data_IF_063934760104
#
_entry.id   IF_063934760104
#
_cell.length_a   1.000
_cell.length_b   1.000
_cell.length_c   1.000
_cell.angle_alpha   90.00
_cell.angle_beta   90.00
_cell.angle_gamma   90.00
#
_symmetry.space_group_name_H-M   'P 1'
#
loop_
_entity.id
_entity.type
_entity.pdbx_description
1 polymer ?
#
# COMPACT_ATOMS: atom_id res chain seq x y z
N UNK A 1 -8.06 13.04 8.12
CA UNK A 1 -7.04 14.01 8.17
C UNK A 1 -5.45 13.27 8.12
N UNK A 2 -4.87 13.31 7.22
CA UNK A 2 -3.58 12.79 7.39
C UNK A 2 -2.80 14.10 8.00
N UNK A 3 -1.36 13.44 9.03
CA UNK A 3 -1.05 14.25 9.67
C UNK A 3 0.18 14.00 8.62
N UNK A 4 0.85 15.03 8.81
CA UNK A 4 1.95 15.82 8.18
C UNK A 4 3.58 14.94 8.60
N UNK A 5 3.58 14.47 7.27
CA UNK A 5 4.76 13.45 7.79
C UNK A 5 6.12 13.64 8.64
N UNK A 6 6.61 15.11 7.76
CA UNK A 6 7.68 15.68 7.88
C UNK A 6 7.26 16.78 8.95
N UNK A 7 8.16 17.48 9.62
CA UNK A 7 8.20 18.36 10.70
C UNK A 7 8.49 19.78 9.99
N UNK A 8 8.34 20.64 10.88
CA UNK A 8 8.58 21.94 10.49
C UNK A 8 10.01 22.49 10.32
N UNK A 9 10.63 21.69 10.92
CA UNK A 9 12.54 21.47 10.67
C UNK A 9 12.52 20.70 9.81
N UNK A 10 11.87 19.95 8.62
CA UNK A 10 12.21 18.98 7.52
C UNK A 10 12.51 17.78 7.94
N UNK A 11 12.71 17.20 9.32
CA UNK A 11 12.92 15.74 9.94
C UNK A 11 11.65 15.20 10.04
N UNK A 12 11.74 13.71 10.08
CA UNK A 12 10.67 12.96 9.99
C UNK A 12 9.99 12.73 11.65
N UNK A 13 8.58 13.24 11.94
CA UNK A 13 8.00 13.15 12.94
C UNK A 13 8.35 12.34 14.18
N UNK A 14 8.39 12.28 15.07
CA UNK A 14 8.04 11.32 16.71
C UNK A 14 6.86 10.11 16.16
N UNK A 15 7.32 8.79 16.42
CA UNK A 15 5.97 7.85 16.10
C UNK A 15 5.42 7.67 17.35
N UNK A 16 4.10 8.02 17.38
CA UNK A 16 3.31 8.21 18.60
C UNK A 16 3.05 6.58 18.70
N UNK A 17 2.93 6.31 20.46
CA UNK A 17 2.68 5.03 20.89
C UNK A 17 0.97 4.40 20.34
N UNK A 18 0.41 5.60 19.87
CA UNK A 18 -0.83 5.04 19.18
C UNK A 18 -1.70 6.39 18.73
N UNK A 19 -1.62 5.79 16.96
CA UNK A 19 -2.79 7.10 16.34
C UNK A 19 -3.76 5.67 15.86
N UNK A 20 -4.71 6.31 16.42
CA UNK A 20 -6.25 6.26 16.36
C UNK A 20 -6.54 5.80 14.72
N UNK A 21 -6.82 4.74 14.26
CA UNK A 21 -8.01 4.51 12.65
C UNK A 21 -8.65 5.47 12.65
N UNK A 22 -8.70 6.03 11.59
CA UNK A 22 -9.65 6.81 10.98
C UNK A 22 -10.24 6.45 9.38
N UNK A 23 -9.51 5.76 8.87
CA UNK A 23 -9.54 5.15 7.26
C UNK A 23 -10.64 4.02 6.81
N UNK A 24 -10.75 3.66 6.08
CA UNK A 24 -11.44 2.62 5.47
C UNK A 24 -10.80 1.26 5.79
N UNK A 25 -11.13 0.41 6.42
CA UNK A 25 -11.03 -0.88 6.92
C UNK A 25 -10.44 -1.92 5.62
N UNK A 26 -11.40 -1.53 4.64
CA UNK A 26 -10.95 -2.43 3.39
C UNK A 26 -9.51 -2.03 2.55
N UNK A 27 -9.17 -0.69 2.48
CA UNK A 27 -7.76 -0.33 1.73
C UNK A 27 -6.86 0.01 3.27
N UNK A 28 -6.85 -0.21 4.44
CA UNK A 28 -5.81 0.14 5.48
C UNK A 28 -4.67 -0.75 4.89
N UNK A 29 -3.42 -0.60 5.79
CA UNK A 29 -2.56 -1.48 5.99
C UNK A 29 -3.04 -2.26 7.27
N UNK A 30 -2.22 -3.27 7.67
CA UNK A 30 -2.04 -4.10 8.86
C UNK A 30 -1.73 -3.01 9.72
N UNK A 31 -0.60 -2.06 9.72
CA UNK A 31 -0.23 -1.34 10.90
C UNK A 31 -1.27 -0.04 11.40
N UNK A 32 -1.68 0.38 10.76
CA UNK A 32 -3.18 1.68 10.59
C UNK A 32 -4.03 0.64 11.32
N UNK A 33 -4.50 -0.29 10.57
CA UNK A 33 -6.06 -1.67 11.71
C UNK A 33 -5.23 -1.75 13.30
N UNK A 34 -3.84 -1.69 13.67
CA UNK A 34 -3.10 -1.89 15.01
C UNK A 34 -3.78 -0.95 15.68
N UNK A 35 -3.58 0.18 15.03
CA UNK A 35 -3.18 1.47 15.86
C UNK A 35 -1.81 1.83 16.04
N UNK A 36 -1.16 1.42 14.96
CA UNK A 36 0.50 1.71 14.97
C UNK A 36 0.57 3.01 14.14
N UNK A 37 1.41 3.81 14.43
CA UNK A 37 1.75 5.18 13.53
C UNK A 37 1.55 4.73 11.80
N UNK A 38 1.40 5.54 10.80
CA UNK A 38 1.15 5.37 9.67
C UNK A 38 1.94 6.23 8.95
N UNK A 39 2.88 5.75 7.97
CA UNK A 39 3.75 6.15 7.35
C UNK A 39 3.37 5.99 5.96
N UNK A 40 4.50 6.28 4.79
CA UNK A 40 4.10 6.41 3.74
C UNK A 40 4.01 5.11 3.41
N UNK A 41 4.25 4.18 3.59
CA UNK A 41 4.11 2.55 3.18
C UNK A 41 2.36 2.78 3.11
N UNK A 42 2.06 2.93 4.22
CA UNK A 42 0.31 2.60 4.15
C UNK A 42 -0.32 3.41 3.71
N UNK A 43 0.12 4.64 2.60
CA UNK A 43 -0.65 5.34 1.86
C UNK A 43 -0.31 4.24 0.67
N UNK A 44 0.77 3.84 0.52
CA UNK A 44 0.91 2.56 -0.50
C UNK A 44 0.19 1.16 -0.31
N UNK A 45 -0.28 1.02 1.07
CA UNK A 45 -1.20 0.11 1.26
C UNK A 45 -2.19 0.20 0.38
N UNK A 46 -2.86 1.50 0.84
CA UNK A 46 -4.28 1.69 0.38
C UNK A 46 -4.15 1.83 -1.27
N UNK A 47 -3.16 2.44 -1.78
CA UNK A 47 -3.06 2.84 -3.24
C UNK A 47 -3.35 1.51 -4.32
N UNK A 48 -2.11 0.68 -3.18
CA UNK A 48 -1.93 -0.66 -4.18
C UNK A 48 -3.07 -1.47 -4.26
N UNK A 49 -4.09 -2.07 -3.61
CA UNK A 49 -5.08 -1.91 -2.86
C UNK A 49 -5.82 -1.49 -3.99
N UNK A 50 -6.30 -0.27 -3.96
CA UNK A 50 -7.49 0.37 -5.06
C UNK A 50 -7.21 -0.04 -6.47
N UNK A 51 -5.79 -0.03 -7.24
CA UNK A 51 -5.46 -0.19 -8.15
C UNK A 51 -6.03 -1.65 -8.42
N UNK A 52 -5.37 -2.75 -7.66
CA UNK A 52 -6.03 -3.95 -7.52
C UNK A 52 -7.78 -4.26 -7.75
N UNK A 53 -8.47 -3.45 -6.75
CA UNK A 53 -9.70 -2.89 -7.09
C UNK A 53 -10.52 -2.89 -8.42
N UNK A 54 -9.37 -2.12 -9.20
CA UNK A 54 -9.71 -1.22 -10.47
C UNK A 54 -9.39 -2.15 -11.05
N UNK A 55 -8.98 -3.13 -11.53
CA UNK A 55 -8.46 -3.80 -12.60
C UNK A 55 -9.02 -5.04 -12.58
N UNK A 56 -9.66 -5.81 -11.41
CA UNK A 56 -9.93 -6.99 -11.12
C UNK A 56 -11.57 -6.60 -10.71
N UNK A 57 -11.78 -5.58 -11.11
CA UNK A 57 -13.19 -5.27 -10.01
C UNK A 57 -13.46 -5.65 -8.70
N UNK A 58 -13.11 -6.42 -7.90
CA UNK A 58 -12.98 -6.42 -6.59
C UNK A 58 -11.88 -6.85 -6.05
N UNK A 59 -11.47 -6.90 -4.51
CA UNK A 59 -10.95 -7.21 -3.86
C UNK A 59 -11.06 -8.49 -3.18
N UNK A 60 -9.92 -9.47 -3.73
CA UNK A 60 -10.19 -10.98 -3.31
C UNK A 60 -10.67 -11.30 -1.76
N UNK A 61 -10.72 -10.62 -0.55
CA UNK A 61 -11.30 -10.50 0.85
C UNK A 61 -12.31 -9.71 0.92
N UNK A 62 -13.35 -10.46 1.24
CA UNK A 62 -14.37 -9.67 2.40
C UNK A 62 -13.77 -9.37 3.47
N UNK A 63 -14.56 -8.13 3.49
CA UNK A 63 -14.55 -7.08 4.64
C UNK A 63 -13.91 -6.89 6.15
N UNK A 64 -13.87 -8.30 6.40
CA UNK A 64 -13.30 -8.74 8.02
C UNK A 64 -11.69 -10.23 8.16
N UNK A 65 -11.14 -9.94 7.51
CA UNK A 65 -10.06 -11.14 7.49
C UNK A 65 -8.89 -10.68 6.89
N UNK A 66 -8.03 -10.26 7.29
CA UNK A 66 -6.42 -9.19 6.97
C UNK A 66 -5.10 -9.65 6.84
N UNK A 67 -4.80 -10.35 7.40
CA UNK A 67 -4.12 -11.18 8.05
C UNK A 67 -3.97 -12.82 6.66
N UNK A 68 -4.97 -12.89 6.10
CA UNK A 68 -4.84 -13.83 4.67
C UNK A 68 -4.92 -13.13 3.23
N UNK A 69 -5.20 -11.63 3.29
CA UNK A 69 -5.57 -10.75 2.11
C UNK A 69 -4.12 -11.06 1.11
N UNK A 70 -3.12 -10.87 1.82
CA UNK A 70 -1.70 -10.44 1.12
C UNK A 70 -1.09 -11.68 0.76
N UNK A 71 -1.53 -12.44 1.10
CA UNK A 71 -1.19 -14.24 0.56
C UNK A 71 -2.12 -14.52 -0.58
N UNK A 72 -3.52 -14.31 -0.57
CA UNK A 72 -4.28 -14.61 -1.72
C UNK A 72 -4.03 -13.63 -2.85
N UNK A 73 -3.19 -12.52 -2.51
CA UNK A 73 -3.22 -11.64 -3.87
C UNK A 73 -1.73 -12.34 -4.71
N UNK A 74 -0.87 -13.01 -3.71
CA UNK A 74 0.40 -13.68 -4.52
C UNK A 74 -0.13 -14.96 -5.45
N UNK A 75 -0.92 -15.39 -5.08
CA UNK A 75 -1.18 -16.79 -6.27
C UNK A 75 -1.56 -16.62 -7.98
N UNK A 76 -2.20 -15.67 -7.84
CA UNK A 76 -3.21 -15.31 -9.38
C UNK A 76 -2.97 -13.89 -9.86
N UNK A 77 -2.35 -13.13 -9.18
CA UNK A 77 -1.57 -11.74 -9.84
C UNK A 77 -0.70 -11.49 -10.45
N UNK A 78 -0.61 -11.01 -11.32
CA UNK A 78 0.59 -10.71 -12.16
C UNK A 78 2.01 -10.31 -11.34
N UNK A 79 2.97 -10.70 -12.26
CA UNK A 79 4.69 -10.72 -11.30
C UNK A 79 4.84 -9.23 -11.20
N UNK A 80 4.65 -7.96 -11.70
CA UNK A 80 4.49 -6.65 -10.90
C UNK A 80 3.89 -6.35 -9.70
N UNK A 81 2.73 -6.52 -9.73
CA UNK A 81 1.65 -6.86 -8.53
C UNK A 81 2.36 -7.69 -7.29
N UNK A 82 2.99 -8.23 -7.59
CA UNK A 82 3.95 -9.26 -6.69
C UNK A 82 4.80 -8.12 -6.25
N UNK A 83 5.53 -7.74 -7.10
CA UNK A 83 7.11 -6.95 -6.78
C UNK A 83 6.42 -5.58 -6.07
N UNK A 84 5.24 -5.19 -6.57
CA UNK A 84 4.79 -4.06 -6.10
C UNK A 84 4.50 -4.27 -4.81
N UNK A 85 3.94 -5.24 -4.41
CA UNK A 85 3.55 -5.55 -2.81
C UNK A 85 4.98 -5.81 -1.97
N UNK A 86 5.75 -6.69 -2.29
CA UNK A 86 7.24 -6.98 -1.81
C UNK A 86 7.70 -5.82 -1.31
N UNK A 87 7.46 -5.26 -2.41
CA UNK A 87 8.64 -3.31 -1.66
C UNK A 87 7.81 -2.83 -1.12
N UNK A 88 6.53 -2.58 -0.74
CA UNK A 88 5.25 -2.21 0.32
C UNK A 88 5.96 -2.83 1.26
N UNK A 89 5.78 -4.43 1.23
CA UNK A 89 5.98 -5.24 2.60
C UNK A 89 6.96 -4.85 3.41
N UNK A 90 8.73 -4.36 2.33
CA UNK A 90 9.97 -4.60 2.99
C UNK A 90 10.30 -2.93 3.60
N UNK A 91 8.94 -1.78 3.46
CA UNK A 91 9.74 -0.50 3.99
C UNK A 91 9.41 -0.24 5.17
N UNK A 92 10.38 0.43 5.45
CA UNK A 92 9.99 0.64 7.27
C UNK A 92 9.12 1.78 7.47
N UNK A 93 8.88 2.45 8.53
CA UNK A 93 7.86 3.44 8.73
C UNK A 93 8.33 4.47 8.42
N UNK A 94 9.61 5.01 8.29
CA UNK A 94 9.99 6.35 7.61
C UNK A 94 10.73 6.35 6.78
N UNK A 95 11.15 5.12 6.15
CA UNK A 95 11.51 4.59 4.41
C UNK A 95 11.01 5.95 3.51
N UNK A 96 11.92 6.59 2.51
CA UNK A 96 11.12 6.56 1.54
C UNK A 96 11.00 5.39 0.15
N UNK A 97 9.57 5.35 0.44
CA UNK A 97 9.15 4.19 -1.04
C UNK A 97 10.30 4.86 -2.44
N UNK A 98 10.51 3.78 -3.00
CA UNK A 98 10.85 4.04 -4.36
C UNK A 98 9.77 4.04 -5.23
N UNK A 99 9.70 5.43 -6.04
CA UNK A 99 8.52 5.56 -6.71
C UNK A 99 8.57 5.39 -7.64
N UNK A 100 9.67 5.31 -8.37
CA UNK A 100 10.54 4.86 -9.48
C UNK A 100 10.20 3.45 -9.74
N UNK A 101 10.33 2.57 -9.02
CA UNK A 101 10.08 1.15 -9.38
C UNK A 101 8.72 1.11 -9.72
N UNK A 102 7.87 1.56 -8.72
CA UNK A 102 6.47 1.51 -8.71
C UNK A 102 5.65 1.82 -9.85
N UNK A 103 6.33 2.64 -10.39
CA UNK A 103 5.90 3.43 -11.92
C UNK A 103 6.28 2.41 -12.77
N UNK A 104 7.50 2.21 -12.75
CA UNK A 104 7.69 0.86 -13.59
C UNK A 104 7.03 -0.24 -13.75
N UNK A 105 6.68 -0.98 -12.48
CA UNK A 105 6.56 -2.15 -12.43
C UNK A 105 4.49 -1.70 -12.85
N UNK A 106 3.83 -0.74 -13.00
CA UNK A 106 2.83 -0.57 -13.03
C UNK A 106 2.76 -0.29 -15.11
N UNK A 107 3.82 0.31 -15.44
CA UNK A 107 4.03 0.43 -16.91
C UNK A 107 4.06 -0.46 -17.75
N UNK A 108 4.75 -1.56 -16.30
CA UNK A 108 4.72 -3.29 -17.03
C UNK A 108 3.49 -3.65 -17.47
N UNK A 109 2.65 -3.75 -16.53
CA UNK A 109 1.58 -4.01 -16.37
C UNK A 109 0.72 -3.44 -17.75
N UNK A 110 0.83 -2.57 -17.72
CA UNK A 110 -0.23 -0.86 -18.91
C UNK A 110 0.15 -1.82 -20.46
N UNK A 111 1.63 -2.28 -20.88
CA UNK A 111 2.10 -2.73 -21.87
C UNK A 111 2.36 -3.91 -21.94
N UNK A 112 1.78 -4.96 -21.28
CA UNK A 112 1.86 -6.18 -21.22
C UNK A 112 0.31 -6.30 -21.72
N UNK A 113 -0.94 -5.64 -21.11
CA UNK A 113 -2.11 -5.41 -21.51
C UNK A 113 -2.26 -4.76 -22.50
N UNK A 114 -0.89 -4.05 -23.46
CA UNK A 114 -1.54 -3.39 -24.90
C UNK A 114 -2.04 -2.22 -24.26
N UNK A 115 -2.53 -1.51 -23.47
CA UNK A 115 -3.35 -0.29 -23.29
C UNK A 115 -2.43 0.95 -24.27
N UNK A 116 -3.11 1.74 -24.43
CA UNK A 116 -2.34 2.84 -25.24
C UNK A 116 -1.84 3.86 -23.85
N UNK A 117 -0.85 4.48 -24.64
CA UNK A 117 0.04 5.79 -23.73
C UNK A 117 -0.99 6.43 -23.72
#
# INVERSE_FOLDING_TARGET
MARQFVGSRGGARPVRKRAGFRGTPRYASVEALRMNEQGRRDDLYSWFFMVVEFTTGALPWPEQRYQRQQQILLGSSPEEYKAILKHIQSLDLIEEPNYNFLFQCLMGCARRNRLPD
#
